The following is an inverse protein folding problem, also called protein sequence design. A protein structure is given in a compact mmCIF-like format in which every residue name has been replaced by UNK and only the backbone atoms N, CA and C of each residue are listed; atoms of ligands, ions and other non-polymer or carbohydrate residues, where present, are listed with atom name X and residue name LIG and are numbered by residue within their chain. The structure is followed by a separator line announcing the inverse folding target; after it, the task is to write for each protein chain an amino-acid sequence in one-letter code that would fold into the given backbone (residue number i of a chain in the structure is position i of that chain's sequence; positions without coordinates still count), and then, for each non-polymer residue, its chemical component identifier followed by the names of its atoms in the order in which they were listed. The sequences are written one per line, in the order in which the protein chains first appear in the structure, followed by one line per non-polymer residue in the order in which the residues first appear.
data_IF_324460747647
#
_entry.id   IF_324460747647
#
_cell.length_a   1.000
_cell.length_b   1.000
_cell.length_c   1.000
_cell.angle_alpha   90.00
_cell.angle_beta   90.00
_cell.angle_gamma   90.00
#
_symmetry.space_group_name_H-M   'P 1'
#
loop_
_entity.id
_entity.type
_entity.pdbx_description
1 polymer ?
#
# COMPACT_ATOMS: atom_id res chain seq x y z
N UNK A 1 -3.39 -5.25 3.83
CA UNK A 1 -4.30 -6.36 3.14
C UNK A 1 -5.43 -6.24 4.28
N UNK A 2 -6.61 -6.01 2.83
CA UNK A 2 -8.17 -5.65 3.48
C UNK A 2 -9.01 -6.87 3.19
N UNK A 3 -9.62 -7.68 4.32
CA UNK A 3 -10.54 -8.89 4.06
C UNK A 3 -11.93 -8.29 4.24
N UNK A 4 -12.30 -8.82 3.32
CA UNK A 4 -13.94 -8.53 3.37
C UNK A 4 -15.06 -8.95 4.28
N UNK A 5 -14.73 -10.27 3.95
CA UNK A 5 -15.15 -11.19 4.84
C UNK A 5 -15.46 -11.17 6.29
N UNK A 6 -14.28 -10.72 7.26
CA UNK A 6 -14.00 -10.49 8.54
C UNK A 6 -14.28 -9.37 8.74
N UNK A 7 -13.92 -8.17 7.44
CA UNK A 7 -14.48 -6.88 7.58
C UNK A 7 -13.04 -6.38 8.54
N UNK A 8 -11.67 -6.81 8.27
CA UNK A 8 -10.80 -6.62 8.73
C UNK A 8 -9.52 -5.78 8.11
N UNK A 9 -8.93 -4.96 8.09
CA UNK A 9 -6.98 -4.43 7.81
C UNK A 9 -6.18 -4.69 8.12
N UNK A 10 -5.58 -5.48 7.98
CA UNK A 10 -3.89 -5.85 8.53
C UNK A 10 -3.05 -4.76 7.40
N UNK A 11 -2.01 -4.08 8.34
CA UNK A 11 -0.75 -3.36 7.26
C UNK A 11 0.72 -3.66 8.40
N UNK A 12 1.27 -4.37 7.34
CA UNK A 12 2.62 -4.28 8.07
C UNK A 12 3.90 -3.84 7.08
N UNK A 13 4.45 -2.71 7.65
CA UNK A 13 5.32 -1.46 7.58
C UNK A 13 7.02 -1.46 7.91
N UNK A 14 7.67 -1.66 6.62
CA UNK A 14 9.06 -2.11 7.42
C UNK A 14 9.22 -1.17 8.01
N UNK A 15 8.99 0.37 8.26
CA UNK A 15 9.46 1.36 8.88
C UNK A 15 8.83 1.80 10.12
N UNK A 16 9.28 1.28 11.25
CA UNK A 16 8.71 1.39 12.91
C UNK A 16 8.16 2.58 13.13
N UNK A 17 8.77 4.04 12.90
CA UNK A 17 8.14 5.01 12.96
C UNK A 17 6.80 5.62 12.31
N UNK A 18 6.64 4.85 11.17
CA UNK A 18 5.58 5.09 10.24
C UNK A 18 4.58 4.53 10.81
N UNK A 19 4.78 2.84 11.32
CA UNK A 19 3.71 2.03 11.89
C UNK A 19 3.15 3.06 12.93
N UNK A 20 3.78 3.11 13.91
CA UNK A 20 3.57 3.46 14.85
C UNK A 20 2.84 4.97 14.76
N UNK A 21 2.99 5.80 13.91
CA UNK A 21 2.27 7.16 13.47
C UNK A 21 1.17 6.61 12.95
N UNK A 22 1.31 6.00 12.07
CA UNK A 22 0.03 5.24 11.52
C UNK A 22 -0.96 4.65 11.92
N UNK A 23 -0.82 3.76 13.51
CA UNK A 23 -2.03 2.97 13.86
C UNK A 23 -2.57 4.53 15.01
N UNK A 24 -1.32 4.96 15.60
CA UNK A 24 -1.60 6.06 16.79
C UNK A 24 -3.11 7.27 16.02
N UNK A 25 -3.06 7.65 15.17
CA UNK A 25 -3.86 8.48 14.23
C UNK A 25 -4.74 7.79 13.59
N UNK A 26 -5.31 6.34 13.64
CA UNK A 26 -5.84 5.83 12.71
C UNK A 26 -6.37 5.54 11.13
N UNK A 27 -4.90 6.30 11.07
CA UNK A 27 -4.73 6.39 9.04
C UNK A 27 -5.50 5.53 8.11
N UNK A 28 -5.76 4.37 8.42
CA UNK A 28 -6.74 3.13 8.13
C UNK A 28 -7.84 3.81 7.19
N UNK A 29 -8.75 4.65 8.10
CA UNK A 29 -9.94 5.20 7.72
C UNK A 29 -10.17 5.90 6.53
N UNK A 30 -8.81 6.59 6.30
CA UNK A 30 -9.12 7.94 5.14
C UNK A 30 -7.72 7.93 4.55
N UNK A 31 -6.82 6.97 4.51
CA UNK A 31 -5.69 6.83 3.88
C UNK A 31 -5.82 6.99 2.76
N UNK A 32 -5.15 8.39 1.74
CA UNK A 32 -5.44 8.44 0.25
C UNK A 32 -5.08 7.13 -0.30
N UNK A 33 -3.57 6.74 -0.33
CA UNK A 33 -3.51 5.34 -0.76
C UNK A 33 -4.54 4.11 -0.93
N UNK A 34 -5.14 3.69 0.63
CA UNK A 34 -6.47 3.22 0.55
C UNK A 34 -7.76 3.33 0.15
N UNK A 35 -7.62 4.68 0.15
CA UNK A 35 -8.81 5.12 -0.88
C UNK A 35 -9.01 5.27 -2.57
N UNK A 36 -7.73 4.97 -2.72
CA UNK A 36 -7.12 5.29 -4.25
C UNK A 36 -7.49 3.55 -4.29
N UNK A 37 -6.75 2.69 -3.88
CA UNK A 37 -7.33 0.96 -4.02
C UNK A 37 -8.95 1.03 -4.14
N UNK A 38 -9.60 1.79 -3.41
CA UNK A 38 -10.56 1.18 -2.74
C UNK A 38 -11.80 1.68 -4.60
N UNK A 39 -11.29 2.99 -5.15
CA UNK A 39 -12.26 3.59 -6.32
C UNK A 39 -11.13 3.18 -7.50
N UNK A 40 -9.97 2.72 -7.44
CA UNK A 40 -9.51 1.99 -9.08
C UNK A 40 -9.46 0.91 -9.25
N UNK A 41 -9.60 0.41 -10.80
CA UNK A 41 -9.78 -1.04 -10.87
C UNK A 41 -7.70 -1.20 -11.42
N UNK A 42 -7.43 -0.05 -11.20
CA UNK A 42 -6.12 -0.52 -11.85
C UNK A 42 -5.02 -1.01 -10.97
N UNK A 43 -4.13 -2.01 -11.38
CA UNK A 43 -3.44 -2.99 -10.64
C UNK A 43 -2.10 -2.22 -9.90
N UNK A 44 -1.47 -1.31 -10.83
CA UNK A 44 -0.50 0.01 -10.63
C UNK A 44 -0.82 0.56 -10.26
N UNK A 45 -0.43 1.81 -8.83
CA UNK A 45 -1.08 3.07 -8.96
C UNK A 45 -0.08 3.82 -8.81
N UNK A 46 0.55 4.82 -9.18
CA UNK A 46 1.80 6.07 -8.87
C UNK A 46 1.24 6.64 -7.86
N UNK A 47 1.99 7.36 -6.49
CA UNK A 47 1.93 8.22 -5.52
C UNK A 47 1.80 9.15 -6.48
N UNK A 48 2.18 9.78 -7.39
CA UNK A 48 1.91 11.08 -8.76
C UNK A 48 0.44 10.94 -9.11
N UNK A 49 -0.38 10.09 -9.55
CA UNK A 49 -1.60 10.02 -9.89
C UNK A 49 -2.87 9.68 -8.68
N UNK A 50 -2.07 9.67 -7.12
CA UNK A 50 -3.45 9.57 -6.35
C UNK A 50 -4.23 11.37 -6.13
N UNK A 51 -5.29 11.52 -5.70
CA UNK A 51 -5.81 12.74 -6.13
C UNK A 51 -6.29 12.57 -4.71
N UNK A 52 -6.22 13.82 -3.28
CA UNK A 52 -6.39 14.05 -2.37
C UNK A 52 -6.76 15.50 -2.18
N UNK A 53 -7.84 16.12 -1.41
CA UNK A 53 -8.38 17.07 -1.58
C UNK A 53 -8.82 17.70 -0.30
N UNK A 54 -8.74 16.37 0.64
CA UNK A 54 -9.21 17.19 2.06
C UNK A 54 -7.79 17.19 2.78
N UNK A 55 -8.44 18.10 4.15
CA UNK A 55 -6.93 18.31 4.81
C UNK A 55 -6.30 17.21 5.58
N UNK A 56 -7.09 16.24 6.14
CA UNK A 56 -6.88 14.77 6.58
C UNK A 56 -5.16 14.17 5.14
N UNK A 57 -6.29 14.12 4.29
CA UNK A 57 -5.59 13.35 3.12
C UNK A 57 -3.83 13.95 2.98
N UNK A 58 -4.32 14.99 3.21
CA UNK A 58 -3.06 16.12 2.90
C UNK A 58 -1.96 15.99 3.99
N UNK A 59 -2.51 16.05 5.00
CA UNK A 59 -1.26 15.71 5.87
C UNK A 59 -0.57 14.52 6.10
N UNK A 60 -1.61 12.97 5.32
CA UNK A 60 -1.02 11.79 6.01
C UNK A 60 0.01 12.03 4.57
N UNK A 61 -0.14 12.25 3.49
CA UNK A 61 0.93 12.53 2.71
C UNK A 61 1.81 13.29 2.83
N UNK A 62 1.77 14.48 3.49
CA UNK A 62 3.12 15.11 4.53
C UNK A 62 3.73 14.22 4.92
N UNK A 63 3.38 13.72 6.08
CA UNK A 63 3.92 12.61 6.97
C UNK A 63 4.04 11.30 6.70
N UNK A 64 4.05 11.15 5.50
CA UNK A 64 4.90 10.07 4.66
C UNK A 64 5.82 10.72 3.89
N UNK A 65 6.10 11.89 3.07
CA UNK A 65 7.70 12.19 2.56
C UNK A 65 8.26 12.56 3.56
N UNK A 66 8.11 13.16 4.69
CA UNK A 66 8.58 13.46 5.85
C UNK A 66 9.76 11.83 6.85
N UNK A 67 8.72 11.09 6.23
CA UNK A 67 9.38 9.73 6.84
C UNK A 67 9.70 9.09 5.59
N UNK A 68 10.30 9.93 4.39
CA UNK A 68 10.93 9.02 3.59
C UNK A 68 10.08 8.48 2.37
N UNK A 69 8.94 8.40 2.55
CA UNK A 69 8.08 7.93 1.61
C UNK A 69 7.38 8.98 0.70
N UNK A 70 8.00 9.98 -0.38
CA UNK A 70 7.30 10.88 -0.71
C UNK A 70 6.92 10.39 -1.89
N UNK A 71 7.99 9.69 -2.81
CA UNK A 71 7.35 9.23 -4.05
C UNK A 71 6.96 7.81 -4.09
N UNK A 72 6.37 6.52 -4.75
CA UNK A 72 5.87 5.01 -5.11
C UNK A 72 5.15 4.91 -5.71
N UNK A 73 4.56 3.52 -5.71
CA UNK A 73 3.98 2.99 -6.70
C UNK A 73 3.01 2.02 -5.45
N UNK A 74 1.94 1.41 -5.70
CA UNK A 74 1.09 1.03 -4.96
C UNK A 74 0.82 -0.33 -6.33
N UNK A 75 1.24 -1.41 -5.36
CA UNK A 75 0.63 -2.30 -6.73
C UNK A 75 -0.52 -3.66 -5.52
N UNK A 76 -1.35 -3.69 -6.59
CA UNK A 76 -3.11 -3.77 -5.93
C UNK A 76 -2.83 -5.63 -6.66
N UNK A 77 -3.76 -6.67 -5.68
CA UNK A 77 -3.52 -7.99 -6.07
C UNK A 77 -5.23 -7.95 -5.54
N UNK A 78 -5.96 -8.56 -5.67
CA UNK A 78 -7.52 -9.16 -5.43
C UNK A 78 -7.44 -10.19 -5.52
N UNK A 79 -7.90 -11.20 -4.81
CA UNK A 79 -7.66 -12.87 -4.45
C UNK A 79 -9.12 -13.23 -3.64
N UNK A 80 -10.55 -13.10 -4.20
CA UNK A 80 -11.70 -14.08 -3.23
C UNK A 80 -11.66 -12.31 -2.46
N UNK A 81 -11.74 -12.70 -0.74
CA UNK A 81 -12.10 -11.93 -0.22
C UNK A 81 -10.79 -11.08 0.45
N UNK A 82 -10.23 -11.26 -0.16
CA UNK A 82 -8.45 -10.43 0.25
C UNK A 82 -8.41 -9.87 -0.91
N UNK A 83 -7.67 -8.49 -0.51
CA UNK A 83 -7.41 -7.34 -1.15
C UNK A 83 -5.64 -7.37 -0.74
N UNK A 84 -5.17 -7.40 -1.51
CA UNK A 84 -3.68 -7.17 -1.03
C UNK A 84 -3.15 -5.61 -1.72
N UNK A 85 -2.21 -4.57 -0.93
CA UNK A 85 -1.82 -3.56 -1.26
C UNK A 85 -0.50 -3.83 -0.53
N UNK A 86 0.60 -3.38 -2.14
CA UNK A 86 1.57 -3.57 -2.05
C UNK A 86 2.77 -2.58 -2.25
N UNK A 87 2.86 -1.49 -1.42
CA UNK A 87 3.41 0.08 -1.29
C UNK A 87 5.02 -0.08 -1.32
N UNK A 88 5.47 0.34 -2.30
CA UNK A 88 6.84 0.32 -2.58
C UNK A 88 7.34 1.72 -2.47
N UNK A 89 8.45 2.93 -1.51
CA UNK A 89 8.22 3.91 -1.59
C UNK A 89 9.56 4.16 -1.94
N UNK A 90 10.22 5.50 -1.82
CA UNK A 90 11.25 6.23 -2.11
C UNK A 90 11.16 7.70 -1.55
N UNK A 91 12.39 7.98 -0.97
CA UNK A 91 12.33 9.69 -0.50
C UNK A 91 12.88 10.18 -1.61
N UNK A 92 13.05 10.18 -3.10
CA UNK A 92 13.61 10.92 -4.14
C UNK A 92 12.55 11.42 -4.25
N UNK A 93 12.51 12.96 -4.54
CA UNK A 93 11.83 13.88 -4.92
C UNK A 93 11.57 13.73 -6.14
N UNK A 94 12.61 13.31 -6.65
CA UNK A 94 12.37 13.23 -8.99
C UNK A 94 12.22 11.72 -8.77
N UNK A 95 10.99 11.09 -8.87
CA UNK A 95 10.96 9.84 -9.01
C UNK A 95 10.20 9.47 -10.73
N UNK A 96 10.76 8.72 -11.77
CA UNK A 96 10.07 8.52 -13.17
C UNK A 96 9.38 7.11 -12.80
N UNK A 97 8.20 7.13 -12.62
CA UNK A 97 7.74 5.35 -12.30
C UNK A 97 7.45 5.02 -13.36
N UNK A 98 7.20 5.39 -14.47
CA UNK A 98 7.27 4.73 -16.01
C UNK A 98 8.53 4.01 -16.34
N UNK A 99 9.82 4.78 -15.88
CA UNK A 99 10.95 4.16 -16.33
C UNK A 99 11.36 3.04 -15.44
N UNK A 100 10.74 2.95 -13.44
CA UNK A 100 11.23 2.08 -13.08
C UNK A 100 10.27 1.03 -13.51
N UNK A 101 9.09 1.44 -13.93
CA UNK A 101 8.12 0.21 -14.45
C UNK A 101 8.44 -0.74 -15.37
N UNK A 102 8.97 0.35 -16.48
CA UNK A 102 9.66 -0.59 -17.39
C UNK A 102 10.80 -1.02 -17.62
N UNK A 103 11.64 -1.42 -16.63
CA UNK A 103 12.71 -1.61 -15.81
C UNK A 103 12.62 -2.75 -14.91
N UNK A 104 11.43 -2.61 -13.98
CA UNK A 104 11.08 -3.64 -13.23
C UNK A 104 10.15 -4.44 -13.07
N UNK A 105 9.30 -4.09 -14.16
CA UNK A 105 7.69 -5.02 -14.34
C UNK A 105 7.70 -6.31 -13.77
N UNK A 106 8.41 -7.26 -14.22
CA UNK A 106 9.08 -8.48 -14.55
C UNK A 106 9.28 -8.44 -12.47
N UNK A 107 10.15 -7.76 -11.91
CA UNK A 107 10.05 -8.13 -10.62
C UNK A 107 9.08 -7.86 -9.87
N UNK A 108 8.38 -6.38 -9.98
CA UNK A 108 7.59 -6.47 -8.92
C UNK A 108 6.23 -7.21 -9.31
N UNK A 109 6.12 -7.64 -10.52
CA UNK A 109 4.75 -9.13 -10.45
C UNK A 109 5.19 -9.68 -9.50
N UNK A 110 6.74 -10.65 -9.81
CA UNK A 110 6.58 -11.87 -8.97
C UNK A 110 7.04 -11.41 -7.90
N UNK A 111 7.57 -10.09 -7.10
CA UNK A 111 7.25 -9.60 -5.43
C UNK A 111 6.01 -9.64 -5.13
N UNK A 112 5.01 -9.07 -6.15
CA UNK A 112 3.28 -8.98 -5.16
C UNK A 112 3.18 -10.65 -5.23
N UNK A 113 3.21 -11.24 -6.24
CA UNK A 113 2.23 -12.57 -6.15
C UNK A 113 3.21 -13.47 -5.00
N UNK A 114 4.41 -13.52 -4.84
CA UNK A 114 5.26 -13.76 -3.80
C UNK A 114 5.00 -13.55 -2.39
N UNK A 115 4.70 -12.13 -2.22
CA UNK A 115 4.30 -11.63 -1.01
C UNK A 115 2.59 -11.88 -1.07
N UNK A 116 2.04 -12.05 -1.51
CA UNK A 116 0.83 -12.64 -1.48
C UNK A 116 0.39 -13.78 -1.08
N UNK A 117 1.01 -14.82 -1.57
CA UNK A 117 1.03 -16.06 -1.61
C UNK A 117 1.60 -16.60 0.30
N UNK A 118 2.71 -15.86 0.81
CA UNK A 118 3.46 -15.83 2.04
C UNK A 118 2.27 -15.36 2.71
N UNK A 119 1.80 -14.03 2.21
CA UNK A 119 0.99 -13.63 3.03
C UNK A 119 -1.01 -14.53 3.26
N UNK A 120 -0.84 -15.12 2.35
CA UNK A 120 -1.69 -15.24 2.89
C UNK A 120 -1.63 -16.90 3.16
N UNK A 121 -0.82 -17.71 3.18
CA UNK A 121 0.07 -18.64 3.96
C UNK A 121 -0.14 -18.70 5.66
N UNK A 122 0.50 -17.54 5.89
CA UNK A 122 0.41 -17.17 7.62
C UNK A 122 -0.71 -16.66 7.99
N UNK A 123 -1.67 -16.15 7.33
CA UNK A 123 -2.95 -15.43 8.08
C UNK A 123 -4.04 -17.18 7.93
N UNK A 124 -3.58 -17.93 6.95
CA UNK A 124 -4.26 -19.45 6.96
C UNK A 124 -3.73 -20.32 8.40
N UNK A 125 -2.54 -20.13 8.63
CA UNK A 125 -2.24 -20.80 9.93
C UNK A 125 -2.34 -20.19 11.04
N UNK A 126 -2.66 -18.81 11.08
CA UNK A 126 -3.07 -18.07 12.03
C UNK A 126 -4.16 -18.39 12.56
N UNK A 127 -5.18 -18.66 11.67
CA UNK A 127 -6.82 -18.84 11.75
C UNK A 127 -6.94 -20.40 11.96
N UNK A 128 -5.79 -21.18 11.81
CA UNK A 128 -6.38 -22.46 12.53
C UNK A 128 -5.73 -23.12 13.48
N UNK A 129 -4.37 -22.47 13.86
CA UNK A 129 -3.82 -21.84 15.25
C UNK A 129 -5.10 -21.70 16.65
#
# INVERSE_FOLDING_TARGET
IEDHAQKKLISLISRLEWQIYFDKNQITKNDPLIQAKKLSQRNIIPFSEIDYIDSFGKEVMRQRSLHGMKNGLMLIHKQNHLDYMIVIATGLSKFNHYSFLAKYYTQLTRLKNDLSKIIEREINYTLRA
#
